data_IF_075848243027
#
_entry.id   IF_075848243027
#
_cell.length_a   1.000
_cell.length_b   1.000
_cell.length_c   1.000
_cell.angle_alpha   90.00
_cell.angle_beta   90.00
_cell.angle_gamma   90.00
#
_symmetry.space_group_name_H-M   'P 1'
#
loop_
_entity.id
_entity.type
_entity.pdbx_description
1 polymer ?
#
# COMPACT_ATOMS: atom_id res chain seq x y z
N UNK A 1 12.12 -4.10 -11.46
CA UNK A 1 11.35 -3.08 -11.11
C UNK A 1 11.24 -3.16 -10.10
N UNK A 2 11.09 -1.70 -9.38
CA UNK A 2 10.55 -1.09 -7.67
C UNK A 2 9.27 -1.18 -8.14
N UNK A 3 8.32 -1.89 -7.32
CA UNK A 3 6.58 -1.40 -6.89
C UNK A 3 6.78 -0.93 -5.19
N UNK A 4 5.58 -0.54 -5.21
CA UNK A 4 6.00 0.33 -3.71
C UNK A 4 3.99 0.46 -3.63
N UNK A 5 3.49 -0.23 -2.39
CA UNK A 5 1.98 0.37 -2.77
C UNK A 5 1.76 0.31 -1.27
N UNK A 6 0.65 1.37 -1.21
CA UNK A 6 -0.03 1.84 0.50
C UNK A 6 -1.47 0.59 0.90
N UNK A 7 -1.08 -0.06 1.73
CA UNK A 7 -1.57 -1.31 2.76
C UNK A 7 -2.78 -0.37 3.50
N UNK A 8 -3.74 -0.64 4.03
CA UNK A 8 -4.36 -0.47 5.28
C UNK A 8 -4.48 -1.93 5.36
N UNK A 9 -4.08 -1.90 7.07
CA UNK A 9 -4.74 -3.19 7.94
C UNK A 9 -5.16 -2.66 8.94
N UNK A 10 -6.47 -3.01 9.39
CA UNK A 10 -7.48 -2.58 10.65
C UNK A 10 -8.05 -4.20 10.81
N UNK A 11 -8.70 -3.49 12.15
CA UNK A 11 -9.81 -5.49 12.62
C UNK A 11 -10.63 -6.03 11.29
N UNK A 12 -10.89 -5.23 10.34
CA UNK A 12 -12.02 -5.72 9.36
C UNK A 12 -11.17 -6.48 7.69
N UNK A 13 -9.92 -5.95 7.90
CA UNK A 13 -8.70 -6.49 6.97
C UNK A 13 -8.00 -6.02 6.73
N UNK A 14 -7.07 -6.51 5.70
CA UNK A 14 -6.04 -5.92 5.00
C UNK A 14 -6.03 -5.79 3.69
N UNK A 15 -5.82 -4.78 2.88
CA UNK A 15 -6.08 -4.61 1.53
C UNK A 15 -5.31 -3.24 1.52
N UNK A 16 -5.07 -3.05 -0.40
CA UNK A 16 -3.97 -1.94 -1.20
C UNK A 16 -5.55 -0.57 -1.11
N UNK A 17 -4.90 0.59 -0.81
CA UNK A 17 -5.62 1.37 -0.57
C UNK A 17 -5.86 2.22 -2.15
N UNK A 18 -6.98 2.80 -2.65
CA UNK A 18 -7.26 2.86 -3.90
C UNK A 18 -8.16 4.19 -3.86
N UNK A 19 -8.11 4.72 -4.86
CA UNK A 19 -9.01 5.99 -4.81
C UNK A 19 -9.51 6.17 -5.78
N UNK A 20 -10.68 6.18 -5.59
CA UNK A 20 -12.18 6.23 -6.59
C UNK A 20 -11.80 7.34 -7.85
N UNK A 21 -11.51 7.48 -9.08
CA UNK A 21 -11.44 8.43 -10.21
C UNK A 21 -13.14 8.08 -10.87
N UNK A 22 -12.71 9.09 -11.83
CA UNK A 22 -13.97 9.10 -13.01
C UNK A 22 -13.87 7.36 -13.67
N UNK A 23 -12.75 7.11 -13.69
CA UNK A 23 -12.75 5.96 -14.29
C UNK A 23 -12.42 4.29 -13.75
N UNK A 24 -12.96 4.43 -12.18
CA UNK A 24 -12.80 3.38 -11.57
C UNK A 24 -11.66 3.64 -10.23
N UNK A 25 -11.82 2.35 -9.60
CA UNK A 25 -10.87 2.60 -8.64
C UNK A 25 -9.26 2.34 -8.99
N UNK A 26 -8.21 3.38 -8.45
CA UNK A 26 -7.01 3.47 -9.44
C UNK A 26 -6.00 3.11 -7.71
N UNK A 27 -5.34 2.00 -7.42
CA UNK A 27 -4.70 1.82 -6.22
C UNK A 27 -3.51 2.78 -6.37
N UNK A 28 -3.08 3.25 -4.84
CA UNK A 28 -2.15 4.10 -4.64
C UNK A 28 -1.14 3.03 -4.55
N UNK A 29 -0.33 3.48 -5.94
CA UNK A 29 1.12 2.06 -6.20
C UNK A 29 1.84 3.22 -6.79
N UNK A 30 3.40 3.75 -6.44
CA UNK A 30 4.19 3.92 -6.49
C UNK A 30 5.27 2.96 -7.37
N UNK A 31 5.76 3.60 -8.63
CA UNK A 31 7.08 2.55 -9.41
C UNK A 31 8.13 2.78 -9.05
N UNK A 32 8.34 4.02 -8.28
CA UNK A 32 9.57 4.19 -7.04
C UNK A 32 9.33 5.46 -5.80
N UNK A 33 10.24 5.59 -4.41
CA UNK A 33 9.95 6.19 -3.75
C UNK A 33 9.68 7.55 -3.78
N UNK A 34 10.05 8.46 -4.63
CA UNK A 34 9.82 9.87 -5.06
C UNK A 34 7.88 9.84 -5.32
N UNK A 35 7.32 8.98 -6.17
CA UNK A 35 5.86 8.42 -6.53
C UNK A 35 5.73 8.54 -5.47
N UNK A 36 5.48 7.40 -4.45
CA UNK A 36 5.75 6.79 -3.11
C UNK A 36 5.11 8.47 -2.02
N UNK A 37 6.09 9.27 -2.13
CA UNK A 37 6.24 10.42 -1.26
C UNK A 37 5.23 11.10 -1.47
N UNK A 38 5.13 11.48 -3.34
CA UNK A 38 3.95 12.29 -3.96
C UNK A 38 2.63 12.02 -3.33
N UNK A 39 2.20 10.66 -3.13
CA UNK A 39 0.86 10.22 -2.98
C UNK A 39 0.93 10.20 -1.47
N UNK A 40 1.92 10.61 -0.82
CA UNK A 40 1.42 10.12 0.96
C UNK A 40 0.79 10.86 1.19
N UNK A 41 0.91 12.58 1.19
CA UNK A 41 -0.21 13.33 1.88
C UNK A 41 -1.84 13.24 1.52
N UNK A 42 -1.94 12.71 0.36
CA UNK A 42 -3.28 11.95 0.27
C UNK A 42 -4.13 11.07 1.08
N UNK A 43 -2.75 9.98 1.04
CA UNK A 43 -3.26 8.38 1.89
C UNK A 43 -3.26 9.30 3.27
N UNK A 44 -2.43 9.89 3.82
CA UNK A 44 -2.31 10.39 5.57
C UNK A 44 -3.95 11.36 5.37
N UNK A 45 -4.49 12.40 4.82
CA UNK A 45 -5.91 12.80 4.58
C UNK A 45 -6.82 11.77 4.19
N UNK A 46 -6.78 10.61 4.20
CA UNK A 46 -8.00 10.08 4.49
C UNK A 46 -7.92 9.29 5.60
N UNK A 47 -7.09 9.67 6.77
CA UNK A 47 -6.72 9.19 8.16
C UNK A 47 -7.13 7.52 8.92
N UNK A 48 -6.70 6.64 7.62
CA UNK A 48 -6.15 5.40 7.72
C UNK A 48 -5.35 5.22 7.94
N UNK A 49 -5.37 3.95 9.25
CA UNK A 49 -3.84 3.59 8.92
C UNK A 49 -3.52 2.61 8.00
N UNK A 50 -2.05 2.71 7.58
CA UNK A 50 -1.62 2.18 6.78
C UNK A 50 0.20 1.85 6.73
N UNK A 51 0.30 0.68 5.79
CA UNK A 51 1.97 0.41 5.52
C UNK A 51 2.51 1.03 4.11
N UNK A 52 3.53 1.05 3.68
CA UNK A 52 4.24 0.88 2.41
C UNK A 52 4.75 -0.46 2.31
N UNK A 53 4.24 -1.03 1.15
CA UNK A 53 4.81 -2.17 1.13
C UNK A 53 5.84 -2.44 -0.44
N UNK A 54 7.38 -2.82 -0.19
CA UNK A 54 7.92 -2.77 -1.50
C UNK A 54 8.02 -4.48 -2.27
N UNK A 55 7.77 -4.58 -3.37
CA UNK A 55 7.64 -5.33 -4.15
C UNK A 55 8.35 -5.50 -5.33
N UNK A 56 9.38 -6.29 -5.48
CA UNK A 56 10.43 -7.06 -6.11
C UNK A 56 10.25 -7.08 -6.96
N UNK A 57 8.87 -7.83 -7.61
CA UNK A 57 8.80 -8.83 -8.61
C UNK A 57 7.02 -8.43 -8.72
N UNK A 58 6.06 -9.48 -9.60
CA UNK A 58 5.12 -10.24 -9.27
C UNK A 58 4.87 -10.87 -8.74
N UNK A 59 3.89 -10.34 -7.30
CA UNK A 59 3.67 -11.39 -6.21
C UNK A 59 2.20 -11.42 -6.07
N UNK A 60 1.50 -12.66 -6.31
CA UNK A 60 0.15 -13.00 -6.50
C UNK A 60 0.07 -12.47 -4.95
N UNK A 61 -1.41 -11.65 -4.50
CA UNK A 61 -1.92 -11.76 -3.42
C UNK A 61 -2.20 -13.24 -2.75
N UNK A 62 -1.67 -13.40 -2.13
CA UNK A 62 -2.22 -14.83 -1.29
C UNK A 62 -2.38 -14.81 -0.23
N UNK A 63 -3.05 -16.01 0.64
CA UNK A 63 -3.35 -15.74 2.21
C UNK A 63 -1.69 -15.89 3.13
N UNK A 64 -0.78 -16.46 1.99
CA UNK A 64 1.15 -16.25 3.18
C UNK A 64 1.41 -14.97 2.86
N UNK A 65 1.48 -14.38 1.76
CA UNK A 65 1.80 -12.73 1.58
C UNK A 65 0.98 -11.81 2.58
N UNK A 66 0.31 -12.14 3.05
CA UNK A 66 -0.64 -11.21 3.88
C UNK A 66 -0.38 -11.67 5.23
N UNK A 67 -0.32 -13.00 5.52
CA UNK A 67 0.62 -13.31 6.59
C UNK A 67 2.03 -12.73 7.10
N UNK A 68 2.73 -12.56 5.95
CA UNK A 68 3.78 -12.03 6.17
C UNK A 68 3.73 -10.19 6.44
N UNK A 69 2.21 -9.48 6.33
CA UNK A 69 2.43 -7.96 6.79
C UNK A 69 2.44 -7.95 8.42
N UNK A 70 2.14 -9.20 8.75
CA UNK A 70 1.95 -8.98 10.46
C UNK A 70 3.65 -9.07 10.85
N UNK A 71 4.63 -9.67 9.90
CA UNK A 71 5.80 -9.79 10.56
C UNK A 71 6.53 -8.84 9.97
N UNK A 72 6.76 -8.05 9.10
CA UNK A 72 7.87 -7.18 8.53
C UNK A 72 7.33 -5.53 8.60
N UNK A 73 8.18 -4.66 8.16
CA UNK A 73 8.64 -3.39 8.12
C UNK A 73 7.46 -2.75 8.86
N UNK A 74 7.31 -1.99 9.89
CA UNK A 74 7.07 -0.58 10.27
C UNK A 74 8.57 0.57 10.05
N UNK A 75 7.97 0.90 8.90
CA UNK A 75 8.59 2.34 8.63
C UNK A 75 8.30 3.23 9.03
N UNK A 76 9.10 3.22 10.21
CA UNK A 76 9.04 4.79 11.20
C UNK A 76 9.77 5.55 10.31
N UNK A 77 8.47 6.88 10.05
CA UNK A 77 9.67 8.23 9.85
C UNK A 77 9.18 8.92 10.92
#
# INVERSE_FOLDING_TARGET
EQMFAFVSCNEEGEGVIALKGSGGWMPMVGADMDRVKSLLPMVVAMGVDFKILKFEGREDITDQFMARCNTSLSVYI
#
